data_IF_572734643324
#
_entry.id   IF_572734643324
#
_cell.length_a   1.000
_cell.length_b   1.000
_cell.length_c   1.000
_cell.angle_alpha   90.00
_cell.angle_beta   90.00
_cell.angle_gamma   90.00
#
_symmetry.space_group_name_H-M   'P 1'
#
loop_
_entity.id
_entity.type
_entity.pdbx_description
1 polymer ?
#
# COMPACT_ATOMS: atom_id res chain seq x y z
N UNK A 1 -10.76 1.93 3.80
CA UNK A 1 -9.83 1.71 2.70
C UNK A 1 -8.78 0.29 3.55
N UNK A 2 -7.93 -0.05 3.16
CA UNK A 2 -7.08 -1.33 3.50
C UNK A 2 -5.83 -0.04 3.13
N UNK A 3 -5.86 0.64 3.76
CA UNK A 3 -4.15 1.65 3.79
C UNK A 3 -3.39 1.18 4.90
N UNK A 4 -3.02 0.27 4.54
CA UNK A 4 -2.12 -0.15 5.27
C UNK A 4 -0.30 0.34 4.94
N UNK A 5 -0.28 0.49 3.87
CA UNK A 5 0.98 1.74 3.27
C UNK A 5 0.94 3.03 4.38
N UNK A 6 -0.60 3.92 4.42
CA UNK A 6 -0.72 4.40 5.50
C UNK A 6 0.04 4.52 6.99
N UNK A 7 -0.39 3.13 7.19
CA UNK A 7 -0.44 2.35 8.77
C UNK A 7 1.15 2.39 8.75
N UNK A 8 1.80 1.50 7.96
CA UNK A 8 3.33 1.12 8.05
C UNK A 8 3.81 2.42 7.57
N UNK A 9 3.74 3.54 7.24
CA UNK A 9 4.41 5.13 6.68
C UNK A 9 4.40 5.63 8.74
N UNK A 10 3.13 5.32 8.76
CA UNK A 10 3.31 6.31 10.50
C UNK A 10 3.31 5.41 11.14
N UNK A 11 3.67 3.99 11.48
CA UNK A 11 4.66 3.42 12.13
C UNK A 11 6.08 3.74 12.00
N UNK A 12 6.62 3.68 10.77
CA UNK A 12 7.33 4.19 10.78
C UNK A 12 7.85 5.46 11.16
N UNK A 13 7.46 6.70 11.13
CA UNK A 13 7.31 7.94 11.97
C UNK A 13 7.11 8.03 13.47
N UNK A 14 6.90 6.79 14.33
CA UNK A 14 7.08 6.29 15.33
C UNK A 14 8.44 5.86 16.04
N UNK A 15 8.68 4.93 15.03
CA UNK A 15 10.09 4.38 15.15
C UNK A 15 11.21 5.34 15.06
N UNK A 16 11.34 6.13 13.88
CA UNK A 16 12.37 7.17 13.67
C UNK A 16 11.90 8.34 14.81
N UNK A 17 10.79 8.67 15.53
CA UNK A 17 10.78 9.46 16.58
C UNK A 17 11.43 8.51 17.79
N UNK A 18 11.01 7.37 17.60
CA UNK A 18 11.93 6.42 19.29
C UNK A 18 13.67 6.62 18.97
N UNK A 19 13.89 7.01 17.57
CA UNK A 19 15.67 6.99 17.29
C UNK A 19 16.08 8.43 17.57
N UNK A 20 15.29 9.73 17.16
CA UNK A 20 15.28 10.64 17.65
C UNK A 20 15.28 11.41 18.99
N UNK A 21 14.20 10.85 19.95
CA UNK A 21 14.26 11.20 21.22
C UNK A 21 15.61 10.32 21.92
N UNK A 22 16.07 9.33 21.24
CA UNK A 22 17.12 8.60 22.02
C UNK A 22 18.30 9.60 21.46
N UNK A 23 18.57 10.33 20.26
CA UNK A 23 19.78 10.96 19.66
C UNK A 23 19.85 12.25 20.04
N UNK A 24 18.54 12.67 19.94
CA UNK A 24 18.55 14.73 20.43
C UNK A 24 17.61 14.95 21.00
N UNK A 25 17.27 13.98 22.15
CA UNK A 25 16.49 14.19 23.52
C UNK A 25 14.97 14.98 23.01
N UNK A 26 14.88 14.79 21.68
CA UNK A 26 13.54 15.38 21.50
C UNK A 26 13.17 15.07 19.81
N UNK A 27 11.27 14.60 20.34
CA UNK A 27 11.38 14.53 18.38
C UNK A 27 9.65 15.20 18.10
N UNK A 28 9.42 15.04 16.92
CA UNK A 28 8.34 15.66 16.44
C UNK A 28 7.38 14.78 15.79
N UNK A 29 5.95 14.62 16.34
CA UNK A 29 5.32 13.59 15.53
C UNK A 29 4.18 14.07 15.50
N UNK A 30 3.70 14.26 14.17
CA UNK A 30 2.54 15.19 13.51
C UNK A 30 2.21 16.63 14.35
N UNK A 31 3.53 17.56 14.29
CA UNK A 31 3.59 18.52 14.83
C UNK A 31 3.85 18.62 16.46
N UNK A 32 3.49 17.30 16.99
CA UNK A 32 3.46 17.34 19.02
C UNK A 32 4.65 16.91 19.14
N UNK A 33 5.47 17.64 20.03
CA UNK A 33 7.06 17.43 20.83
C UNK A 33 6.94 16.16 21.33
N UNK A 34 7.67 15.46 21.44
CA UNK A 34 7.77 14.38 22.52
C UNK A 34 9.20 14.44 22.91
N UNK A 35 9.58 14.87 24.45
CA UNK A 35 10.87 14.51 24.85
C UNK A 35 11.53 13.63 25.82
N UNK A 36 12.61 13.38 26.07
CA UNK A 36 13.14 12.12 27.15
C UNK A 36 13.22 12.68 28.59
N UNK A 37 12.55 11.60 29.26
CA UNK A 37 12.37 12.04 30.41
C UNK A 37 10.77 12.11 30.93
N UNK A 38 10.42 12.58 29.79
CA UNK A 38 8.67 12.76 30.30
C UNK A 38 7.76 11.47 30.32
N UNK A 39 7.32 10.80 31.08
CA UNK A 39 7.05 9.24 31.37
C UNK A 39 5.62 9.25 30.70
N UNK A 40 5.11 10.86 30.77
CA UNK A 40 3.55 10.42 30.24
C UNK A 40 4.12 10.28 28.14
N UNK A 41 4.80 10.65 27.66
CA UNK A 41 5.53 10.53 26.71
C UNK A 41 6.21 9.85 25.81
N UNK A 42 6.59 8.94 26.95
CA UNK A 42 7.11 7.24 26.72
C UNK A 42 6.38 6.49 26.87
N UNK A 43 5.04 6.65 27.64
CA UNK A 43 4.03 5.98 27.38
C UNK A 43 3.29 5.86 26.22
N UNK A 44 2.70 6.95 25.32
CA UNK A 44 1.92 7.92 24.98
C UNK A 44 2.81 6.72 23.46
N UNK A 45 4.15 6.98 23.33
CA UNK A 45 5.05 6.27 22.23
C UNK A 45 4.53 5.05 21.69
N UNK A 46 4.49 4.81 23.11
CA UNK A 46 4.53 2.94 22.98
C UNK A 46 3.17 2.30 22.72
N UNK A 47 2.37 3.07 23.48
CA UNK A 47 0.69 2.88 22.97
C UNK A 47 0.37 3.16 21.65
N UNK A 48 0.91 4.27 21.04
CA UNK A 48 0.78 4.66 19.92
C UNK A 48 1.25 3.51 18.58
N UNK A 49 2.83 2.85 18.98
CA UNK A 49 3.55 1.53 18.23
C UNK A 49 2.23 0.91 18.04
N UNK A 50 2.29 0.23 19.52
CA UNK A 50 1.08 -0.81 19.79
C UNK A 50 -0.32 -0.65 18.90
N UNK A 51 -0.47 0.02 18.85
CA UNK A 51 -1.88 0.48 17.91
C UNK A 51 -1.46 0.48 16.56
N UNK A 52 -0.71 0.85 16.37
CA UNK A 52 -0.65 0.64 14.61
C UNK A 52 -0.51 -0.54 14.07
N UNK A 53 0.59 -1.88 15.02
CA UNK A 53 0.66 -2.89 15.13
C UNK A 53 -0.59 -3.92 15.17
N UNK A 54 -1.37 -3.23 16.01
CA UNK A 54 -2.74 -4.21 16.42
C UNK A 54 -3.75 -3.92 14.67
N UNK A 55 -3.12 -3.02 14.59
CA UNK A 55 -4.23 -2.39 13.38
C UNK A 55 -3.82 -3.35 11.90
N UNK A 56 -2.43 -2.95 11.96
CA UNK A 56 -1.60 -3.99 10.90
C UNK A 56 -2.14 -5.27 11.17
N UNK A 57 -2.15 -5.61 11.69
CA UNK A 57 -2.35 -7.61 12.16
C UNK A 57 -4.07 -7.92 11.69
N UNK A 58 -4.95 -6.55 12.60
CA UNK A 58 -6.03 -6.91 12.01
C UNK A 58 -6.04 -6.76 10.47
N UNK A 59 -5.83 -6.05 10.24
CA UNK A 59 -6.13 -6.11 8.10
C UNK A 59 -5.32 -6.85 7.75
N UNK A 60 -4.47 -7.39 8.20
CA UNK A 60 -3.32 -8.41 7.68
C UNK A 60 -4.39 -10.14 7.63
N UNK A 61 -4.75 -10.01 9.01
CA UNK A 61 -5.70 -11.35 9.39
C UNK A 61 -6.79 -10.76 8.19
N UNK A 62 -8.04 -9.94 8.18
CA UNK A 62 -9.17 -10.05 7.74
C UNK A 62 -9.11 -10.58 6.63
N UNK A 63 -7.78 -10.83 5.62
CA UNK A 63 -7.92 -11.29 4.47
C UNK A 63 -8.51 -10.73 3.06
N UNK A 64 -8.16 -10.68 1.78
CA UNK A 64 -8.48 -9.73 0.77
C UNK A 64 -10.06 -9.80 0.49
N UNK A 65 -11.01 -8.93 0.15
CA UNK A 65 -12.27 -9.28 0.21
C UNK A 65 -12.62 -9.17 -1.08
N UNK A 66 -13.39 -9.12 -1.86
CA UNK A 66 -13.99 -9.24 -3.38
C UNK A 66 -14.18 -7.39 -3.86
N UNK A 67 -15.12 -6.72 -2.28
CA UNK A 67 -15.13 -5.22 -2.58
C UNK A 67 -13.54 -4.43 -2.52
N UNK A 68 -12.38 -4.95 -1.98
CA UNK A 68 -11.10 -4.92 -1.94
C UNK A 68 -10.70 -5.05 -3.23
N UNK A 69 -11.02 -5.65 -3.77
CA UNK A 69 -10.25 -6.21 -5.37
C UNK A 69 -11.05 -4.94 -6.21
N UNK A 70 -12.38 -5.08 -6.10
CA UNK A 70 -13.37 -3.79 -7.11
C UNK A 70 -12.68 -2.68 -7.11
N UNK A 71 -12.66 -2.33 -5.41
CA UNK A 71 -11.62 -0.91 -5.07
C UNK A 71 -10.57 -0.86 -5.92
N UNK A 72 -9.46 -1.31 -5.34
CA UNK A 72 -8.67 -1.60 -6.59
C UNK A 72 -8.78 -1.46 -7.82
N UNK A 73 -9.42 -2.22 -8.55
CA UNK A 73 -9.62 -2.56 -10.43
C UNK A 73 -9.87 -0.97 -10.81
N UNK A 74 -11.26 -0.19 -9.73
CA UNK A 74 -11.51 1.22 -10.10
C UNK A 74 -9.85 2.12 -10.03
N UNK A 75 -9.42 2.21 -9.06
CA UNK A 75 -7.91 2.96 -8.67
C UNK A 75 -7.28 2.77 -10.38
N UNK A 76 -7.10 1.41 -10.55
CA UNK A 76 -5.98 1.12 -11.70
C UNK A 76 -6.44 1.72 -13.25
N UNK A 77 -8.00 1.86 -13.41
CA UNK A 77 -8.42 2.24 -14.11
C UNK A 77 -9.06 4.33 -14.44
N UNK A 78 -8.81 4.45 -13.20
CA UNK A 78 -8.61 5.92 -12.91
C UNK A 78 -7.50 6.57 -13.53
N UNK A 79 -6.50 5.46 -12.76
CA UNK A 79 -4.54 5.88 -13.27
C UNK A 79 -4.52 5.63 -14.45
N UNK A 80 -5.07 4.52 -15.25
CA UNK A 80 -4.87 4.15 -16.53
C UNK A 80 -5.05 5.37 -17.66
N UNK A 81 -6.67 5.54 -17.35
CA UNK A 81 -7.64 7.05 -17.80
C UNK A 81 -6.76 8.44 -18.08
N UNK A 82 -5.91 8.76 -16.33
CA UNK A 82 -5.10 9.80 -16.63
C UNK A 82 -3.84 9.63 -17.02
N UNK A 83 -3.34 8.41 -16.95
CA UNK A 83 -2.13 8.21 -17.92
C UNK A 83 -2.36 8.71 -19.50
N UNK A 84 -3.24 8.40 -19.75
CA UNK A 84 -4.09 8.16 -21.37
C UNK A 84 -4.34 9.71 -21.52
N UNK A 85 -4.70 10.23 -20.52
CA UNK A 85 -5.59 12.15 -20.79
C UNK A 85 -3.74 12.64 -20.66
N UNK A 86 -3.08 12.49 -19.88
CA UNK A 86 -1.96 13.25 -19.70
C UNK A 86 -0.36 12.94 -20.54
N UNK A 87 -1.18 11.66 -21.68
CA UNK A 87 -0.83 11.58 -22.74
C UNK A 87 -0.13 13.12 -23.84
N UNK A 88 -1.55 14.25 -22.86
CA UNK A 88 -1.38 15.80 -23.37
C UNK A 88 -0.79 16.10 -22.42
N UNK A 89 0.11 17.05 -22.03
CA UNK A 89 1.12 17.68 -21.69
C UNK A 89 2.14 17.82 -20.58
N UNK A 90 3.15 17.86 -20.51
CA UNK A 90 4.62 17.85 -19.66
C UNK A 90 4.69 19.00 -18.21
N UNK A 91 4.15 18.14 -17.70
CA UNK A 91 4.65 19.12 -16.33
C UNK A 91 5.45 18.71 -15.27
N UNK A 92 6.28 19.29 -15.26
CA UNK A 92 7.45 19.43 -14.37
C UNK A 92 8.25 18.08 -13.35
N UNK A 93 9.02 17.41 -14.23
CA UNK A 93 10.36 17.10 -13.30
C UNK A 93 9.87 15.28 -13.02
N UNK A 94 9.05 14.36 -13.15
CA UNK A 94 9.00 13.57 -13.16
C UNK A 94 8.10 12.72 -14.58
N UNK A 95 8.83 12.43 -15.52
CA UNK A 95 9.01 11.77 -16.66
C UNK A 95 8.29 10.26 -16.50
N UNK A 96 6.66 10.16 -16.74
CA UNK A 96 6.16 9.00 -16.54
C UNK A 96 5.90 8.55 -18.29
N UNK A 97 7.03 7.56 -18.09
CA UNK A 97 7.10 6.98 -19.62
C UNK A 97 5.86 5.94 -20.10
N UNK A 98 6.36 5.40 -21.59
CA UNK A 98 5.34 3.83 -21.57
C UNK A 98 5.50 3.07 -20.74
N UNK A 99 6.36 2.74 -20.00
CA UNK A 99 7.20 1.98 -18.93
C UNK A 99 5.87 2.10 -17.61
N UNK A 100 5.22 3.08 -17.46
CA UNK A 100 4.12 3.11 -15.87
C UNK A 100 2.84 2.40 -16.79
N UNK A 101 2.42 2.38 -18.06
CA UNK A 101 1.01 1.80 -18.45
C UNK A 101 1.30 0.65 -18.89
N UNK A 102 2.11 0.04 -19.06
CA UNK A 102 2.00 -1.53 -19.00
C UNK A 102 2.01 -2.30 -17.59
N UNK A 103 2.84 -1.37 -16.68
CA UNK A 103 2.43 -2.08 -15.40
C UNK A 103 1.78 -1.40 -14.56
N UNK A 104 1.33 -0.33 -14.58
CA UNK A 104 -0.94 -0.18 -14.57
C UNK A 104 -1.76 -1.61 -14.93
N UNK A 105 -1.16 -1.76 -15.68
CA UNK A 105 -1.91 -2.87 -16.63
C UNK A 105 -1.61 -4.04 -16.44
N UNK A 106 -0.34 -4.52 -15.61
CA UNK A 106 -0.20 -5.80 -15.24
C UNK A 106 -0.79 -5.41 -13.64
N UNK A 107 -0.83 -4.82 -13.06
CA UNK A 107 -1.11 -4.62 -11.71
C UNK A 107 -2.87 -4.75 -11.52
N UNK A 108 -3.63 -4.22 -12.48
CA UNK A 108 -4.94 -4.11 -13.07
C UNK A 108 -4.62 -5.92 -13.15
N UNK A 109 -4.60 -6.28 -13.97
CA UNK A 109 -4.93 -7.82 -14.50
C UNK A 109 -4.73 -8.83 -12.88
N UNK A 110 -3.75 -8.24 -12.23
CA UNK A 110 -3.75 -9.17 -11.11
C UNK A 110 -4.92 -9.06 -9.94
N UNK A 111 -5.16 -7.60 -10.39
CA UNK A 111 -6.21 -7.77 -9.46
C UNK A 111 -7.80 -8.40 -9.58
N UNK A 112 -8.09 -8.13 -10.97
CA UNK A 112 -8.83 -8.78 -11.93
C UNK A 112 -8.95 -10.91 -11.75
N UNK A 113 -7.74 -10.83 -11.77
CA UNK A 113 -7.42 -12.09 -11.22
C UNK A 113 -7.31 -12.80 -9.88
N UNK A 114 -6.89 -11.76 -8.65
CA UNK A 114 -7.58 -12.44 -7.51
C UNK A 114 -9.20 -12.40 -6.97
N UNK A 115 -9.64 -11.46 -7.62
CA UNK A 115 -10.91 -11.03 -7.26
C UNK A 115 -11.48 -12.35 -7.91
N UNK A 116 -11.38 -12.92 -9.33
CA UNK A 116 -12.06 -14.25 -9.63
C UNK A 116 -11.60 -15.47 -8.89
N UNK A 117 -10.38 -15.28 -8.58
CA UNK A 117 -9.69 -16.80 -6.94
C UNK A 117 -10.71 -16.83 -6.03
N UNK A 118 -11.31 -15.26 -5.40
CA UNK A 118 -11.85 -15.17 -4.50
C UNK A 118 -13.37 -16.32 -4.98
N UNK A 119 -13.78 -15.22 -5.91
CA UNK A 119 -15.36 -15.48 -6.16
C UNK A 119 -15.67 -16.83 -6.40
N UNK A 120 -14.77 -17.84 -6.92
CA UNK A 120 -14.47 -19.06 -7.49
C UNK A 120 -14.07 -20.02 -6.27
N UNK A 121 -14.00 -19.19 -4.89
CA UNK A 121 -13.61 -20.31 -4.06
C UNK A 121 -12.17 -21.29 -4.27
N UNK A 122 -11.66 -20.35 -5.01
CA UNK A 122 -10.16 -21.67 -5.34
C UNK A 122 -9.19 -21.03 -4.81
N UNK A 123 -8.57 -21.56 -3.83
CA UNK A 123 -7.40 -21.34 -2.91
C UNK A 123 -6.13 -21.62 -3.48
N UNK A 124 -6.06 -22.63 -5.11
CA UNK A 124 -4.90 -23.05 -5.29
C UNK A 124 -4.98 -22.64 -6.82
N UNK A 125 -3.71 -22.39 -6.95
CA UNK A 125 -2.81 -21.33 -8.22
C UNK A 125 -3.42 -21.77 -9.86
N UNK A 126 -4.36 -20.20 -10.20
CA UNK A 126 -4.57 -20.69 -11.96
C UNK A 126 -3.07 -21.22 -12.75
N UNK A 127 -3.41 -22.77 -12.88
CA UNK A 127 -2.72 -23.30 -13.93
C UNK A 127 -2.66 -22.35 -15.40
N UNK A 128 -1.99 -21.70 -15.55
CA UNK A 128 -1.26 -21.43 -16.97
C UNK A 128 -1.00 -22.01 -17.78
N UNK A 129 -2.20 -22.87 -18.39
CA UNK A 129 -2.07 -23.45 -20.06
C UNK A 129 -1.61 -22.69 -21.06
N UNK A 130 -0.08 -22.76 -21.48
CA UNK A 130 0.66 -22.26 -22.17
C UNK A 130 0.57 -23.03 -23.52
N UNK A 131 -0.72 -22.37 -24.32
CA UNK A 131 -0.98 -22.83 -25.56
C UNK A 131 -0.31 -23.00 -26.31
N UNK A 132 1.40 -23.80 -26.71
CA UNK A 132 2.09 -23.43 -27.64
C UNK A 132 1.04 -23.94 -28.73
N UNK A 133 0.81 -22.96 -30.07
CA UNK A 133 0.62 -23.55 -31.79
C UNK A 133 1.25 -24.32 -31.79
N UNK A 134 0.50 -25.44 -32.43
CA UNK A 134 1.14 -26.98 -32.78
C UNK A 134 1.98 -26.49 -34.52
N UNK A 135 2.64 -25.61 -34.51
CA UNK A 135 3.20 -25.74 -36.39
C UNK A 135 2.95 -27.15 -36.86
N UNK A 136 2.12 -27.26 -37.38
CA UNK A 136 1.79 -28.35 -38.55
C UNK A 136 2.70 -27.82 -39.75
#
# INVERSE_FOLDING_TARGET
MRDLANLEYKLGEVETAEEEIILFDIAYISGVAFEKGNVEHEQKLKELKKFYEEKIKEITSKGITVEDCNHYIHLYLEAEANVLAGQEYTIDSNQMKRADLEQIRKGRIWWENRKAQIENGTTNGIQFFQVCPHEF
#
